data_IF_402201649530
#
_entry.id   IF_402201649530
#
_cell.length_a   1.000
_cell.length_b   1.000
_cell.length_c   1.000
_cell.angle_alpha   90.00
_cell.angle_beta   90.00
_cell.angle_gamma   90.00
#
_symmetry.space_group_name_H-M   'P 1'
#
loop_
_entity.id
_entity.type
_entity.pdbx_description
1 polymer ?
#
# COMPACT_ATOMS: atom_id res chain seq x y z
N UNK A 1 22.60 -4.52 4.98
CA UNK A 1 21.82 -2.99 3.98
C UNK A 1 22.61 -1.95 3.56
N UNK A 2 24.09 -2.40 3.12
CA UNK A 2 24.82 -1.30 3.11
C UNK A 2 25.37 -1.93 1.50
N UNK A 3 25.29 -2.75 0.73
CA UNK A 3 26.45 -3.05 -0.58
C UNK A 3 25.38 -2.45 -1.53
N UNK A 4 24.45 -1.70 -1.75
CA UNK A 4 24.01 -0.98 -2.87
C UNK A 4 24.57 0.42 -2.85
N UNK A 5 25.50 0.42 -2.54
CA UNK A 5 26.58 1.46 -3.57
C UNK A 5 27.51 1.44 -3.70
N UNK A 6 27.63 0.83 -4.76
CA UNK A 6 28.54 0.79 -5.91
C UNK A 6 28.95 2.22 -6.40
N UNK A 7 29.92 2.86 -6.27
CA UNK A 7 30.53 4.57 -6.61
C UNK A 7 30.93 4.06 -7.94
N UNK A 8 30.46 5.19 -8.55
CA UNK A 8 30.92 5.27 -9.96
C UNK A 8 32.12 5.52 -10.14
N UNK A 9 33.15 6.28 -9.25
CA UNK A 9 33.98 6.71 -9.50
C UNK A 9 35.45 5.82 -8.48
N UNK A 10 35.12 4.77 -9.41
CA UNK A 10 36.12 3.41 -8.50
C UNK A 10 37.10 3.67 -9.73
N UNK A 11 38.38 4.51 -9.89
CA UNK A 11 39.49 4.86 -10.81
C UNK A 11 39.94 3.27 -11.15
N UNK A 12 39.37 3.54 -12.63
CA UNK A 12 39.96 2.58 -13.66
C UNK A 12 40.87 2.75 -14.70
N UNK A 13 42.32 2.29 -13.79
CA UNK A 13 43.65 2.92 -14.46
C UNK A 13 43.00 2.61 -16.04
N UNK A 14 42.35 2.10 -16.69
CA UNK A 14 42.60 1.38 -18.10
C UNK A 14 41.83 2.18 -18.85
N UNK A 15 40.79 3.45 -18.37
CA UNK A 15 40.07 4.69 -18.72
C UNK A 15 40.80 5.85 -18.68
N UNK A 16 41.91 5.91 -17.75
CA UNK A 16 42.30 7.31 -17.37
C UNK A 16 43.55 7.62 -18.72
N UNK A 17 43.75 6.52 -19.93
CA UNK A 17 44.62 6.90 -20.64
C UNK A 17 44.15 6.80 -22.38
N UNK A 18 42.92 7.36 -21.91
CA UNK A 18 42.33 7.74 -23.08
C UNK A 18 42.04 9.03 -23.46
N UNK A 19 43.07 10.21 -23.03
CA UNK A 19 42.25 11.41 -23.10
C UNK A 19 43.89 11.92 -23.27
N UNK A 20 45.10 12.01 -23.44
CA UNK A 20 45.85 12.88 -23.43
C UNK A 20 46.96 12.15 -24.64
N UNK A 21 46.55 12.16 -25.76
CA UNK A 21 47.20 12.42 -26.95
C UNK A 21 48.36 13.20 -27.10
N UNK A 22 49.73 13.53 -26.56
CA UNK A 22 50.61 13.96 -26.82
C UNK A 22 50.56 14.90 -28.30
N UNK A 23 50.37 16.35 -28.42
CA UNK A 23 50.71 17.26 -29.11
C UNK A 23 52.19 17.29 -29.08
N UNK A 24 53.07 16.38 -30.16
CA UNK A 24 54.28 16.26 -30.67
C UNK A 24 54.36 17.67 -32.01
N UNK A 25 55.00 18.82 -31.24
CA UNK A 25 55.46 19.47 -32.30
C UNK A 25 56.54 19.30 -32.69
N UNK A 26 57.03 19.28 -34.03
CA UNK A 26 57.94 18.83 -34.92
C UNK A 26 59.35 20.18 -33.94
N UNK A 27 59.85 19.56 -33.32
CA UNK A 27 61.00 20.12 -32.85
C UNK A 27 62.15 19.79 -34.24
N UNK A 28 62.13 21.22 -34.94
CA UNK A 28 63.57 21.12 -35.45
C UNK A 28 64.78 21.55 -34.97
N UNK A 29 65.19 20.22 -34.52
CA UNK A 29 66.61 19.52 -34.49
C UNK A 29 67.57 20.28 -35.73
N UNK A 30 67.92 21.78 -35.29
CA UNK A 30 69.17 22.38 -36.05
C UNK A 30 70.35 20.82 -36.37
N UNK A 31 70.40 20.20 -37.46
CA UNK A 31 72.35 19.69 -37.87
C UNK A 31 72.73 20.67 -38.79
N UNK A 32 73.46 22.07 -38.29
CA UNK A 32 74.62 22.56 -38.74
C UNK A 32 75.78 21.66 -39.33
N UNK A 33 75.73 21.87 -40.81
CA UNK A 33 76.93 21.21 -41.69
C UNK A 33 77.49 22.08 -42.95
N UNK A 34 78.16 23.06 -43.28
CA UNK A 34 78.73 23.67 -44.39
C UNK A 34 78.23 24.50 -45.11
N UNK A 35 78.86 25.80 -45.30
CA UNK A 35 80.01 26.06 -46.47
C UNK A 35 79.31 26.41 -47.58
N UNK A 36 79.09 26.78 -48.30
CA UNK A 36 79.35 28.28 -48.92
C UNK A 36 78.60 28.76 -49.90
N UNK A 37 78.44 30.23 -50.48
CA UNK A 37 78.08 30.66 -51.35
C UNK A 37 76.92 30.79 -52.25
N UNK A 38 75.69 31.58 -51.88
CA UNK A 38 75.05 32.40 -52.76
C UNK A 38 74.63 33.38 -52.28
N UNK A 39 74.53 34.56 -53.02
CA UNK A 39 73.73 36.14 -52.47
C UNK A 39 72.53 35.49 -53.33
N UNK A 40 71.63 35.09 -53.46
CA UNK A 40 70.12 35.06 -54.22
C UNK A 40 69.09 35.09 -53.04
N UNK A 41 69.09 35.50 -51.82
CA UNK A 41 67.88 35.82 -50.30
C UNK A 41 67.06 36.27 -50.32
N UNK A 42 66.84 36.77 -51.40
CA UNK A 42 65.53 37.94 -51.15
C UNK A 42 64.38 37.82 -52.07
N UNK A 43 64.49 36.77 -52.82
CA UNK A 43 63.16 36.57 -54.02
C UNK A 43 62.87 35.16 -53.44
N UNK A 44 63.75 33.96 -52.41
CA UNK A 44 62.92 33.33 -51.71
C UNK A 44 61.89 33.51 -50.63
N UNK A 45 62.28 34.70 -50.08
CA UNK A 45 61.83 34.99 -48.94
C UNK A 45 60.47 35.51 -48.90
N UNK A 46 60.27 36.15 -50.19
CA UNK A 46 58.57 36.50 -50.56
C UNK A 46 58.06 35.42 -50.37
N UNK A 47 58.02 33.95 -51.48
CA UNK A 47 57.79 32.84 -51.46
C UNK A 47 57.70 32.02 -50.43
N UNK A 48 58.26 32.22 -49.21
CA UNK A 48 58.02 31.62 -47.74
C UNK A 48 57.58 32.10 -47.00
N UNK A 49 56.86 33.32 -46.97
CA UNK A 49 56.16 34.25 -46.58
C UNK A 49 54.67 33.70 -47.32
N UNK A 50 54.47 33.88 -48.57
CA UNK A 50 53.06 33.58 -49.02
C UNK A 50 53.03 32.32 -48.26
N UNK A 51 53.51 30.99 -48.57
CA UNK A 51 53.58 29.61 -48.45
C UNK A 51 52.77 29.50 -46.57
N UNK A 52 53.78 30.26 -45.78
CA UNK A 52 53.08 30.64 -43.88
C UNK A 52 52.33 30.83 -44.15
N UNK A 53 51.69 32.01 -44.53
CA UNK A 53 50.04 33.14 -44.79
C UNK A 53 49.31 31.54 -45.48
N UNK A 54 49.79 30.90 -46.28
CA UNK A 54 48.31 29.54 -47.04
C UNK A 54 48.36 28.71 -45.98
N UNK A 55 49.29 28.57 -45.05
CA UNK A 55 49.49 27.49 -44.42
C UNK A 55 49.04 27.67 -43.29
N UNK A 56 48.68 29.02 -42.64
CA UNK A 56 47.81 29.85 -41.80
C UNK A 56 46.92 30.10 -41.73
N UNK A 57 45.96 30.48 -43.03
CA UNK A 57 44.66 30.25 -43.56
C UNK A 57 44.33 29.03 -43.65
N UNK A 58 44.62 27.94 -44.43
CA UNK A 58 44.46 26.76 -44.16
C UNK A 58 44.34 26.12 -42.55
N UNK A 59 44.67 26.35 -41.81
CA UNK A 59 44.97 25.82 -40.11
C UNK A 59 43.70 26.38 -39.27
N UNK A 60 43.51 27.62 -39.79
CA UNK A 60 42.41 28.70 -39.56
C UNK A 60 40.94 28.29 -39.99
N UNK A 61 41.07 27.67 -41.50
CA UNK A 61 40.07 26.83 -41.79
C UNK A 61 39.62 25.67 -41.32
N UNK A 62 40.62 25.09 -41.28
CA UNK A 62 40.25 23.72 -40.82
C UNK A 62 40.21 23.69 -39.27
N UNK A 63 40.54 24.49 -38.25
CA UNK A 63 40.33 25.18 -36.96
C UNK A 63 38.62 25.17 -36.79
N UNK A 64 38.53 26.17 -37.40
CA UNK A 64 36.81 26.17 -37.73
C UNK A 64 36.16 25.62 -38.20
N UNK A 65 36.18 24.49 -38.76
CA UNK A 65 35.26 23.62 -39.16
C UNK A 65 35.33 21.97 -37.81
N UNK A 66 36.69 22.27 -37.19
CA UNK A 66 36.70 21.73 -36.78
C UNK A 66 35.49 21.83 -34.99
N UNK A 67 36.05 23.27 -35.34
CA UNK A 67 35.25 24.03 -33.74
C UNK A 67 33.90 23.52 -34.10
N UNK A 68 33.02 23.86 -35.65
CA UNK A 68 31.36 23.89 -35.87
C UNK A 68 30.86 21.91 -35.74
N UNK A 69 32.23 21.29 -35.58
CA UNK A 69 32.24 19.91 -35.83
C UNK A 69 31.60 19.13 -34.10
N UNK A 70 32.42 19.76 -33.10
CA UNK A 70 32.36 19.31 -31.76
C UNK A 70 31.21 20.36 -31.28
N UNK A 71 31.34 21.59 -31.75
CA UNK A 71 29.42 22.30 -31.54
C UNK A 71 28.43 21.22 -31.59
N UNK A 72 28.01 20.65 -32.77
CA UNK A 72 26.88 20.48 -33.56
C UNK A 72 26.94 18.67 -32.66
N UNK A 73 28.33 17.97 -32.24
CA UNK A 73 27.92 16.83 -31.32
C UNK A 73 27.50 17.57 -29.87
N UNK A 74 28.15 18.03 -29.16
CA UNK A 74 27.63 18.74 -28.17
C UNK A 74 26.19 19.22 -28.40
N UNK A 75 26.06 19.86 -29.66
CA UNK A 75 24.44 20.04 -29.36
C UNK A 75 23.53 18.74 -29.40
N UNK A 76 24.23 17.73 -30.44
CA UNK A 76 23.46 16.42 -30.21
C UNK A 76 23.52 15.64 -28.39
N UNK A 77 24.22 15.90 -27.69
CA UNK A 77 24.39 15.31 -26.72
C UNK A 77 23.79 16.28 -25.69
N UNK A 78 23.61 17.29 -25.64
CA UNK A 78 22.16 17.98 -24.97
C UNK A 78 20.54 17.32 -25.41
N UNK A 79 20.82 17.25 -26.44
CA UNK A 79 19.12 16.34 -26.98
C UNK A 79 18.93 15.40 -26.36
N UNK A 80 20.26 14.40 -26.50
CA UNK A 80 20.23 13.13 -25.74
C UNK A 80 19.82 13.66 -24.52
N UNK A 81 20.53 14.52 -23.83
CA UNK A 81 19.91 14.47 -22.47
C UNK A 81 19.05 14.63 -22.25
N UNK A 82 18.40 15.74 -22.96
CA UNK A 82 17.28 16.42 -22.60
C UNK A 82 15.90 14.79 -22.69
N UNK A 83 16.63 14.13 -23.88
CA UNK A 83 15.70 12.85 -23.99
C UNK A 83 15.37 12.30 -23.02
N UNK A 84 16.87 11.73 -22.26
CA UNK A 84 16.61 10.53 -21.46
C UNK A 84 16.14 11.21 -20.23
N UNK A 85 16.12 12.71 -20.05
CA UNK A 85 15.79 13.04 -18.87
C UNK A 85 13.78 13.16 -18.63
N UNK A 86 13.33 13.12 -19.88
CA UNK A 86 12.21 13.10 -19.93
C UNK A 86 11.92 11.41 -19.99
N UNK A 87 12.48 10.42 -20.37
CA UNK A 87 11.83 9.00 -20.41
C UNK A 87 12.58 8.20 -19.03
N UNK A 88 13.82 9.45 -18.23
CA UNK A 88 13.59 9.04 -16.58
C UNK A 88 12.66 9.66 -15.66
N UNK A 89 11.95 10.84 -15.97
CA UNK A 89 11.03 11.12 -15.32
C UNK A 89 9.79 10.51 -15.54
N UNK A 90 9.45 9.63 -16.87
CA UNK A 90 8.39 8.95 -17.39
C UNK A 90 8.21 7.35 -16.06
N UNK A 91 9.78 6.99 -16.05
CA UNK A 91 10.08 5.67 -15.18
C UNK A 91 9.86 6.05 -13.69
N UNK A 92 10.36 6.96 -13.32
CA UNK A 92 10.25 7.52 -12.13
C UNK A 92 8.76 8.02 -11.84
N UNK A 93 8.11 8.37 -13.02
CA UNK A 93 5.93 8.00 -12.82
C UNK A 93 5.79 6.92 -12.52
N UNK A 94 6.19 5.84 -12.95
CA UNK A 94 6.15 4.43 -13.07
C UNK A 94 6.25 3.93 -12.00
N UNK A 95 7.19 3.69 -11.33
CA UNK A 95 7.84 3.34 -10.10
C UNK A 95 6.81 3.82 -9.34
N UNK A 96 6.34 5.04 -8.85
CA UNK A 96 5.53 5.60 -7.61
C UNK A 96 4.07 5.15 -8.00
N UNK A 97 3.95 4.61 -9.06
CA UNK A 97 2.08 4.22 -9.20
C UNK A 97 2.24 2.82 -8.65
N UNK A 98 3.35 1.68 -8.96
CA UNK A 98 3.26 0.63 -8.73
C UNK A 98 3.76 0.41 -7.48
N UNK A 99 4.45 1.35 -6.67
CA UNK A 99 4.83 1.30 -5.28
C UNK A 99 3.51 1.93 -4.46
N UNK A 100 2.48 2.74 -5.40
CA UNK A 100 0.99 2.66 -4.93
C UNK A 100 0.16 1.57 -4.76
N UNK A 101 0.12 0.83 -5.97
CA UNK A 101 -0.74 -0.25 -5.95
C UNK A 101 -0.28 -1.14 -4.99
N UNK A 102 1.35 -1.53 -4.71
CA UNK A 102 1.78 -2.77 -4.15
C UNK A 102 1.32 -2.03 -2.94
N UNK A 103 1.35 -0.99 -2.30
CA UNK A 103 0.61 -0.39 -0.79
C UNK A 103 -0.67 -1.11 -0.82
N UNK A 104 -1.21 -0.46 -1.39
CA UNK A 104 -2.84 -0.89 -1.57
C UNK A 104 -3.02 -2.28 -1.54
N UNK A 105 -2.28 -3.25 -2.41
CA UNK A 105 -2.13 -4.96 -2.40
C UNK A 105 -1.75 -5.39 -0.81
N UNK A 106 -0.98 -4.74 -0.07
CA UNK A 106 -0.60 -4.76 1.09
C UNK A 106 -1.48 -4.61 2.00
N UNK A 107 -2.72 -3.32 1.84
CA UNK A 107 -3.26 -3.03 2.64
C UNK A 107 -4.91 -4.27 2.75
N UNK A 108 -5.41 -4.28 1.48
CA UNK A 108 -6.18 -5.63 0.92
C UNK A 108 -5.76 -6.62 1.71
N UNK A 109 -4.91 -7.16 1.86
CA UNK A 109 -3.97 -8.68 2.34
C UNK A 109 -4.02 -8.22 3.86
N UNK A 110 -3.80 -7.40 4.31
CA UNK A 110 -3.97 -7.17 5.66
C UNK A 110 -5.45 -7.13 6.31
N UNK A 111 -6.09 -6.42 5.84
CA UNK A 111 -7.63 -6.64 5.52
C UNK A 111 -8.34 -7.75 5.60
N UNK A 112 -7.89 -8.88 4.45
CA UNK A 112 -8.21 -10.05 4.69
C UNK A 112 -7.86 -10.92 5.36
N UNK A 113 -6.68 -10.92 6.13
CA UNK A 113 -5.97 -11.62 7.12
C UNK A 113 -7.00 -11.20 8.75
N UNK A 114 -7.19 -9.89 8.69
CA UNK A 114 -7.90 -9.66 9.79
C UNK A 114 -9.38 -10.03 9.83
N UNK A 115 -10.16 -10.22 8.56
CA UNK A 115 -11.49 -10.57 8.43
C UNK A 115 -11.22 -12.18 8.58
N UNK A 116 -10.36 -12.73 8.07
CA UNK A 116 -10.03 -14.30 8.34
C UNK A 116 -9.78 -15.05 9.78
N UNK A 117 -8.88 -14.14 10.58
CA UNK A 117 -8.81 -14.28 12.20
C UNK A 117 -10.14 -14.21 12.95
N UNK A 118 -11.04 -12.67 12.46
CA UNK A 118 -12.52 -12.70 12.85
C UNK A 118 -13.02 -14.00 12.91
N UNK A 119 -13.07 -14.91 11.18
CA UNK A 119 -14.21 -15.66 10.99
C UNK A 119 -13.53 -17.45 11.57
N UNK A 120 -12.26 -17.25 12.13
CA UNK A 120 -11.52 -18.43 12.49
C UNK A 120 -12.22 -19.00 14.07
N UNK A 121 -12.24 -17.22 14.86
CA UNK A 121 -12.72 -17.08 16.20
C UNK A 121 -14.17 -17.37 16.57
N UNK A 122 -14.45 -16.78 15.85
CA UNK A 122 -16.27 -17.23 15.31
C UNK A 122 -16.66 -18.57 15.32
N UNK A 123 -15.76 -19.12 14.13
CA UNK A 123 -15.95 -20.22 13.88
C UNK A 123 -15.53 -21.13 15.31
N UNK A 124 -14.50 -20.67 16.10
CA UNK A 124 -14.44 -21.65 17.29
C UNK A 124 -15.13 -21.69 18.66
N UNK A 125 -16.03 -20.62 18.53
CA UNK A 125 -17.12 -19.85 19.41
C UNK A 125 -18.18 -20.71 19.37
N UNK A 126 -18.46 -21.50 17.70
CA UNK A 126 -19.52 -22.06 16.92
C UNK A 126 -19.05 -23.39 17.52
N UNK A 127 -18.05 -23.85 17.12
CA UNK A 127 -17.55 -25.37 18.08
C UNK A 127 -17.64 -25.42 19.05
N UNK A 128 -17.54 -24.19 19.99
CA UNK A 128 -17.77 -24.60 21.67
C UNK A 128 -19.46 -24.71 21.62
N UNK A 129 -19.88 -23.97 21.16
CA UNK A 129 -21.38 -24.27 21.83
C UNK A 129 -22.11 -25.23 20.65
N UNK A 130 -21.68 -26.01 19.77
CA UNK A 130 -21.51 -27.36 19.02
C UNK A 130 -21.91 -28.64 20.25
N UNK A 131 -20.45 -28.29 20.53
CA UNK A 131 -19.89 -29.32 22.34
C UNK A 131 -20.74 -29.11 22.87
N UNK A 132 -20.96 -27.85 23.41
CA UNK A 132 -22.31 -28.04 24.66
C UNK A 132 -23.84 -28.83 24.41
N UNK A 133 -24.09 -28.45 23.11
CA UNK A 133 -25.43 -29.08 22.88
C UNK A 133 -25.60 -30.58 22.52
N UNK A 134 -24.33 -31.08 22.04
CA UNK A 134 -24.15 -32.10 21.99
C UNK A 134 -24.03 -33.34 23.22
N UNK A 135 -23.01 -32.43 24.23
CA UNK A 135 -23.47 -32.87 25.45
C UNK A 135 -25.01 -32.78 26.37
N UNK A 136 -25.62 -31.82 26.22
CA UNK A 136 -27.06 -31.68 26.51
C UNK A 136 -27.92 -32.37 25.60
N UNK A 137 -27.92 -33.18 24.35
CA UNK A 137 -28.41 -34.05 23.90
C UNK A 137 -28.43 -35.60 24.48
N UNK A 138 -27.08 -35.14 24.64
CA UNK A 138 -26.60 -36.90 25.03
C UNK A 138 -26.93 -36.89 26.70
N UNK A 139 -26.85 -36.10 27.47
CA UNK A 139 -27.68 -35.91 28.39
C UNK A 139 -28.96 -36.91 28.56
N UNK A 140 -29.86 -35.70 27.49
CA UNK A 140 -31.07 -35.86 27.74
C UNK A 140 -31.54 -37.66 27.06
N UNK A 141 -31.15 -37.74 26.00
CA UNK A 141 -30.45 -39.06 25.39
C UNK A 141 -30.74 -40.09 26.89
N UNK A 142 -29.46 -40.15 27.49
CA UNK A 142 -29.55 -41.06 28.47
C UNK A 142 -30.86 -40.84 29.84
N UNK A 143 -30.74 -39.90 30.06
CA UNK A 143 -32.05 -39.69 30.91
C UNK A 143 -33.71 -40.01 30.37
N UNK A 144 -33.92 -40.04 28.99
CA UNK A 144 -35.04 -41.05 28.17
C UNK A 144 -34.61 -42.08 28.42
N UNK A 145 -33.22 -43.15 28.11
CA UNK A 145 -33.26 -44.85 28.06
C UNK A 145 -33.52 -44.87 29.72
N UNK A 146 -33.37 -44.06 30.56
CA UNK A 146 -33.34 -44.48 31.98
C UNK A 146 -34.83 -44.22 32.49
N UNK A 147 -35.78 -43.84 31.46
CA UNK A 147 -37.43 -43.52 32.22
C UNK A 147 -37.60 -44.64 31.21
N UNK A 148 -37.48 -44.82 29.81
CA UNK A 148 -38.05 -46.02 29.10
C UNK A 148 -37.74 -47.58 29.66
N UNK A 149 -36.77 -47.70 30.45
CA UNK A 149 -35.87 -48.75 31.59
C UNK A 149 -36.79 -48.80 32.30
N UNK A 150 -37.17 -47.64 33.34
CA UNK A 150 -38.20 -47.83 34.29
C UNK A 150 -39.45 -48.35 34.32
N UNK A 151 -40.04 -47.64 33.17
CA UNK A 151 -41.14 -47.38 32.68
C UNK A 151 -41.61 -48.97 32.20
N UNK A 152 -40.85 -49.44 31.48
CA UNK A 152 -40.37 -51.36 31.16
C UNK A 152 -40.52 -52.38 32.41
N UNK A 153 -39.75 -51.85 33.55
CA UNK A 153 -39.64 -52.52 34.79
C UNK A 153 -40.65 -52.25 35.57
N UNK A 154 -41.71 -51.34 35.29
CA UNK A 154 -42.54 -51.42 36.33
C UNK A 154 -43.86 -53.11 35.83
N UNK A 155 -44.37 -53.62 36.70
CA UNK A 155 -44.85 -55.18 36.16
C UNK A 155 -46.71 -54.64 36.02
N UNK A 156 -47.03 -55.02 34.88
CA UNK A 156 -48.31 -54.66 34.24
C UNK A 156 -49.30 -55.65 35.34
N UNK A 157 -49.03 -55.84 36.93
CA UNK A 157 -50.50 -56.36 37.37
C UNK A 157 -51.56 -55.83 36.91
N UNK A 158 -51.99 -56.79 36.24
CA UNK A 158 -53.50 -56.88 35.41
C UNK A 158 -54.03 -57.30 36.73
N UNK A 159 -55.02 -56.89 37.58
CA UNK A 159 -56.53 -57.20 38.03
C UNK A 159 -56.85 -56.46 38.83
N UNK A 160 -57.98 -55.86 38.23
CA UNK A 160 -59.36 -55.38 39.27
C UNK A 160 -58.91 -54.51 40.04
N UNK A 161 -59.84 -53.01 40.35
CA UNK A 161 -61.03 -52.29 40.53
C UNK A 161 -61.44 -51.35 40.02
N UNK A 162 -62.41 -51.40 39.45
CA UNK A 162 -62.74 -50.06 39.21
C UNK A 162 -63.14 -48.86 40.02
N UNK A 163 -63.44 -47.69 39.87
CA UNK A 163 -63.41 -46.28 40.83
C UNK A 163 -62.50 -45.94 41.40
N UNK A 164 -61.53 -45.07 41.25
CA UNK A 164 -62.42 -43.27 41.21
C UNK A 164 -61.26 -42.39 40.40
N UNK A 165 -62.39 -41.64 39.84
CA UNK A 165 -61.49 -40.93 38.36
C UNK A 165 -61.34 -39.45 39.72
N UNK A 166 -60.07 -39.47 39.71
CA UNK A 166 -59.12 -37.48 40.31
C UNK A 166 -57.90 -37.83 40.36
N UNK A 167 -57.64 -37.26 39.06
CA UNK A 167 -56.76 -35.85 39.54
C UNK A 167 -55.40 -35.67 39.79
N UNK A 168 -54.51 -36.40 39.45
CA UNK A 168 -53.01 -36.22 39.27
C UNK A 168 -52.02 -35.65 38.13
N UNK A 169 -52.40 -34.94 37.20
CA UNK A 169 -51.99 -34.14 36.13
C UNK A 169 -50.43 -34.16 36.10
N UNK A 170 -49.80 -34.95 35.59
CA UNK A 170 -48.46 -34.48 35.48
C UNK A 170 -47.95 -33.11 35.03
N UNK A 171 -47.47 -32.03 35.92
CA UNK A 171 -47.45 -30.67 35.02
C UNK A 171 -45.88 -30.65 33.95
N UNK A 172 -45.46 -31.53 33.33
CA UNK A 172 -44.77 -32.01 32.52
C UNK A 172 -45.01 -30.69 31.09
N UNK A 173 -44.12 -29.51 30.82
CA UNK A 173 -44.38 -28.55 29.87
C UNK A 173 -44.99 -28.07 30.35
N UNK A 174 -44.34 -26.69 30.87
CA UNK A 174 -44.37 -25.05 31.19
C UNK A 174 -43.18 -24.90 31.83
N UNK A 175 -41.96 -24.28 31.65
CA UNK A 175 -40.66 -23.53 31.72
C UNK A 175 -39.85 -23.72 31.12
N UNK A 176 -39.98 -23.23 29.46
CA UNK A 176 -38.84 -23.34 29.01
C UNK A 176 -38.82 -22.05 27.84
N UNK A 177 -39.20 -20.58 28.06
CA UNK A 177 -39.32 -19.63 27.65
C UNK A 177 -39.21 -18.61 28.72
N UNK A 178 -38.08 -18.04 29.00
CA UNK A 178 -38.06 -16.91 29.44
C UNK A 178 -36.15 -17.07 30.03
N UNK A 179 -35.65 -15.40 29.36
CA UNK A 179 -34.39 -15.56 29.41
C UNK A 179 -33.09 -16.14 29.04
N UNK A 180 -32.95 -15.71 27.54
CA UNK A 180 -31.71 -16.26 26.93
C UNK A 180 -31.72 -14.58 25.41
N UNK A 181 -31.40 -13.41 26.41
CA UNK A 181 -31.46 -12.68 25.42
C UNK A 181 -30.47 -11.41 26.84
N UNK A 182 -29.28 -11.04 26.77
CA UNK A 182 -28.97 -10.64 27.40
C UNK A 182 -27.42 -10.21 26.64
N UNK A 183 -27.13 -8.98 26.45
CA UNK A 183 -26.20 -8.78 25.15
C UNK A 183 -24.91 -8.48 25.87
N UNK A 184 -23.81 -9.18 25.19
CA UNK A 184 -22.26 -8.19 25.12
C UNK A 184 -22.05 -7.29 26.05
N UNK A 185 -21.04 -7.45 27.07
CA UNK A 185 -20.47 -6.75 27.56
C UNK A 185 -18.99 -6.92 28.57
N UNK A 186 -17.97 -6.31 27.79
CA UNK A 186 -17.06 -6.34 28.31
C UNK A 186 -15.49 -7.67 28.70
N UNK A 187 -14.56 -7.57 28.48
CA UNK A 187 -13.78 -7.66 29.83
C UNK A 187 -12.85 -6.64 29.15
N UNK A 188 -12.23 -5.77 30.16
CA UNK A 188 -10.95 -5.03 30.61
C UNK A 188 -10.60 -6.28 31.92
N UNK A 189 -9.25 -6.72 31.22
CA UNK A 189 -8.39 -6.20 32.52
C UNK A 189 -7.04 -7.16 32.65
N UNK A 190 -5.89 -6.33 32.33
CA UNK A 190 -4.82 -6.84 32.68
C UNK A 190 -4.60 -7.80 33.34
N UNK A 191 -3.28 -8.66 33.25
CA UNK A 191 -2.52 -9.31 34.10
C UNK A 191 -1.79 -10.14 33.08
N UNK A 192 -0.43 -10.08 32.96
CA UNK A 192 0.32 -10.62 33.15
C UNK A 192 1.53 -11.96 33.50
N UNK A 193 2.78 -12.15 32.70
CA UNK A 193 3.17 -13.30 33.14
C UNK A 193 3.26 -14.35 32.06
N UNK A 194 4.37 -14.46 30.98
CA UNK A 194 5.24 -14.82 30.94
C UNK A 194 5.11 -16.51 31.03
N UNK A 195 5.11 -17.48 30.09
CA UNK A 195 6.56 -18.64 29.75
C UNK A 195 6.20 -18.95 28.40
N UNK A 196 7.35 -19.80 28.12
CA UNK A 196 8.36 -20.05 26.99
C UNK A 196 7.92 -20.91 26.71
N UNK A 197 7.02 -21.50 25.75
CA UNK A 197 7.42 -22.52 24.82
C UNK A 197 7.45 -22.12 23.15
N UNK A 198 8.88 -22.54 22.53
CA UNK A 198 8.86 -22.79 21.06
C UNK A 198 8.65 -24.35 20.82
N UNK A 199 8.47 -24.27 19.72
CA UNK A 199 8.74 -25.58 18.71
C UNK A 199 9.41 -25.02 17.26
N UNK A 200 10.55 -25.56 16.98
CA UNK A 200 11.02 -25.88 15.60
C UNK A 200 10.98 -26.54 14.94
N UNK A 201 10.90 -25.99 14.13
CA UNK A 201 11.01 -27.14 12.17
C UNK A 201 9.99 -27.98 12.22
N UNK A 202 9.82 -27.47 10.87
CA UNK A 202 9.38 -28.44 9.28
C UNK A 202 9.54 -27.35 8.75
N UNK A 203 10.85 -27.35 7.41
CA UNK A 203 10.67 -28.70 6.13
C UNK A 203 9.51 -28.08 5.68
N UNK A 204 9.60 -27.83 4.30
CA UNK A 204 10.59 -28.28 3.11
C UNK A 204 10.01 -27.36 1.80
N UNK A 205 11.04 -27.06 1.35
CA UNK A 205 11.41 -26.90 -0.14
C UNK A 205 10.48 -27.11 -1.09
N UNK A 206 10.41 -25.71 -1.92
CA UNK A 206 9.67 -25.73 -3.23
C UNK A 206 10.42 -24.27 -4.04
N UNK A 207 11.66 -24.43 -4.41
CA UNK A 207 11.78 -23.70 -5.37
C UNK A 207 12.31 -24.49 -6.74
N UNK A 208 11.40 -24.60 -7.65
CA UNK A 208 11.86 -24.79 -9.05
C UNK A 208 10.68 -25.16 -9.82
N UNK A 209 10.29 -23.98 -10.48
CA UNK A 209 9.24 -24.34 -11.88
C UNK A 209 9.09 -23.11 -12.40
N UNK A 210 9.99 -22.22 -13.19
CA UNK A 210 9.96 -21.15 -13.93
C UNK A 210 9.69 -22.14 -14.92
N UNK A 211 8.56 -21.48 -16.29
CA UNK A 211 8.30 -21.75 -17.60
C UNK A 211 7.34 -21.95 -17.44
N UNK A 212 5.85 -21.87 -17.64
CA UNK A 212 4.33 -22.92 -18.19
C UNK A 212 3.17 -22.11 -18.15
N UNK A 213 3.57 -21.01 -16.92
CA UNK A 213 2.35 -20.12 -16.74
C UNK A 213 1.36 -18.79 -17.32
N UNK A 214 2.42 -18.11 -18.20
CA UNK A 214 2.18 -16.82 -18.85
C UNK A 214 0.94 -17.10 -19.83
N UNK A 215 0.56 -18.73 -20.01
CA UNK A 215 -1.08 -18.62 -20.92
C UNK A 215 -2.32 -18.73 -20.65
N UNK A 216 -2.18 -18.96 -19.15
CA UNK A 216 -3.29 -18.94 -18.61
C UNK A 216 -4.22 -17.22 -17.77
N UNK A 217 -3.43 -16.45 -17.62
CA UNK A 217 -3.85 -15.41 -17.27
C UNK A 217 -4.50 -14.65 -17.93
N UNK A 218 -4.47 -14.32 -19.40
CA UNK A 218 -4.94 -13.61 -20.93
C UNK A 218 -6.35 -13.95 -19.98
N UNK A 219 -7.04 -15.30 -20.27
CA UNK A 219 -8.03 -15.40 -20.73
C UNK A 219 -9.08 -15.87 -19.31
N UNK A 220 -8.39 -15.16 -17.81
CA UNK A 220 -8.85 -14.77 -16.71
C UNK A 220 -9.13 -13.19 -16.53
N UNK A 221 -8.63 -12.57 -17.58
CA UNK A 221 -9.05 -11.38 -17.50
C UNK A 221 -10.27 -10.68 -18.46
N UNK A 222 -9.73 -11.14 -19.27
CA UNK A 222 -11.17 -11.31 -20.18
C UNK A 222 -12.76 -11.47 -19.66
N UNK A 223 -12.45 -12.41 -18.91
CA UNK A 223 -13.90 -12.72 -18.20
C UNK A 223 -14.12 -11.88 -16.93
N UNK A 224 -13.15 -11.32 -16.74
CA UNK A 224 -13.44 -10.13 -15.45
C UNK A 224 -13.71 -9.01 -16.12
N UNK A 225 -13.61 -8.59 -17.11
CA UNK A 225 -14.07 -6.78 -18.22
C UNK A 225 -15.91 -7.11 -18.50
N UNK A 226 -16.24 -8.26 -18.42
CA UNK A 226 -17.55 -8.69 -18.82
C UNK A 226 -18.92 -8.43 -17.58
N UNK A 227 -18.43 -7.84 -16.52
CA UNK A 227 -19.88 -8.05 -15.65
C UNK A 227 -19.94 -6.48 -14.89
N UNK A 228 -19.12 -5.05 -15.64
CA UNK A 228 -19.31 -4.05 -15.39
C UNK A 228 -19.56 -3.34 -16.59
N UNK A 229 -21.16 -3.12 -16.22
CA UNK A 229 -22.21 -2.23 -17.17
C UNK A 229 -23.20 -2.97 -16.71
N UNK A 230 -24.13 -1.69 -16.53
CA UNK A 230 -25.96 -1.47 -15.97
C UNK A 230 -25.81 -1.92 -14.19
N UNK A 231 -26.06 -0.84 -14.20
CA UNK A 231 -27.48 -0.46 -13.04
C UNK A 231 -26.96 1.18 -12.71
N UNK A 232 -27.84 2.16 -14.00
CA UNK A 232 -28.05 3.35 -13.85
C UNK A 232 -29.37 3.62 -13.23
N UNK A 233 -29.84 3.76 -12.54
CA UNK A 233 -31.02 5.12 -12.17
C UNK A 233 -32.68 4.51 -12.50
N UNK A 234 -32.91 4.38 -10.79
CA UNK A 234 -34.28 4.45 -11.11
C UNK A 234 -34.59 4.67 -8.80
N UNK A 235 -34.70 6.40 -9.25
CA UNK A 235 -35.26 7.26 -7.43
C UNK A 235 -36.92 7.10 -8.11
N UNK A 236 -37.51 6.01 -7.38
CA UNK A 236 -39.37 6.19 -7.53
C UNK A 236 -39.42 6.55 -6.20
N UNK A 237 -39.67 7.76 -6.38
CA UNK A 237 -40.74 8.77 -5.41
C UNK A 237 -42.22 8.08 -4.54
N UNK A 238 -42.33 7.73 -3.52
CA UNK A 238 -43.87 7.00 -3.19
C UNK A 238 -44.35 7.93 -1.56
N UNK A 239 -44.75 9.15 -2.06
CA UNK A 239 -45.63 9.59 -0.60
C UNK A 239 -46.81 8.93 -0.63
N UNK A 240 -46.85 8.69 1.14
CA UNK A 240 -47.80 8.04 1.70
C UNK A 240 -47.87 8.33 3.15
N UNK A 241 -48.16 9.93 3.24
CA UNK A 241 -48.44 10.15 4.75
C UNK A 241 -49.13 9.07 5.66
N UNK A 242 -49.22 9.32 7.32
CA UNK A 242 -50.12 9.42 7.87
C UNK A 242 -49.42 9.47 9.05
N UNK A 243 -50.41 10.74 9.66
CA UNK A 243 -50.43 11.41 10.90
C UNK A 243 -50.70 11.08 11.99
N UNK A 244 -49.95 11.72 13.38
CA UNK A 244 -49.79 10.76 14.48
C UNK A 244 -50.45 11.32 15.81
N UNK A 245 -50.33 9.91 16.58
CA UNK A 245 -50.46 10.31 17.86
C UNK A 245 -49.65 9.55 18.90
N UNK A 246 -50.29 10.74 19.73
CA UNK A 246 -49.28 10.75 20.72
C UNK A 246 -50.30 9.89 22.02
N UNK A 247 -49.42 8.88 22.83
CA UNK A 247 -49.60 8.60 24.07
C UNK A 247 -47.54 7.55 24.58
N UNK A 248 -47.40 8.20 25.70
CA UNK A 248 -48.07 8.09 27.02
C UNK A 248 -46.81 8.00 28.20
N UNK A 249 -46.24 9.01 28.74
CA UNK A 249 -45.22 8.75 29.96
C UNK A 249 -44.39 7.68 30.04
N UNK A 250 -43.52 7.68 29.45
CA UNK A 250 -42.68 6.23 30.16
C UNK A 250 -41.42 7.13 30.99
N UNK A 251 -40.35 7.26 31.85
CA UNK A 251 -39.63 7.37 32.59
C UNK A 251 -38.22 7.39 31.84
N UNK A 252 -37.28 8.68 32.54
CA UNK A 252 -36.46 9.26 32.06
C UNK A 252 -35.34 7.96 32.44
N UNK A 253 -34.76 7.55 31.52
CA UNK A 253 -33.30 6.62 31.29
C UNK A 253 -32.08 7.81 31.27
N UNK A 254 -31.01 7.29 31.62
CA UNK A 254 -30.13 8.37 31.42
C UNK A 254 -29.50 8.33 29.88
N UNK A 255 -30.24 7.95 29.31
CA UNK A 255 -29.29 7.39 27.92
C UNK A 255 -29.34 8.85 27.16
N UNK A 256 -30.41 10.06 27.46
CA UNK A 256 -29.95 11.64 26.55
C UNK A 256 -28.69 12.13 26.96
N UNK A 257 -28.12 11.70 28.06
CA UNK A 257 -26.75 12.41 28.20
C UNK A 257 -25.84 12.43 27.28
N UNK A 258 -26.21 11.09 27.08
CA UNK A 258 -24.71 10.27 26.08
C UNK A 258 -25.27 10.99 24.67
N UNK A 259 -26.14 11.10 24.06
CA UNK A 259 -25.74 11.45 23.10
C UNK A 259 -25.68 12.75 22.79
N UNK A 260 -25.75 13.60 23.22
CA UNK A 260 -25.27 14.85 23.58
C UNK A 260 -23.86 15.12 23.55
N UNK A 261 -22.98 14.41 24.06
CA UNK A 261 -21.72 14.04 23.97
C UNK A 261 -21.27 13.72 23.33
N UNK A 262 -21.50 12.28 22.84
CA UNK A 262 -21.20 11.77 21.46
C UNK A 262 -21.56 13.09 20.40
N UNK A 263 -22.11 13.58 20.72
CA UNK A 263 -22.89 14.59 19.51
C UNK A 263 -21.59 15.63 19.26
N UNK A 264 -21.05 16.15 20.63
CA UNK A 264 -20.30 17.44 20.68
C UNK A 264 -18.70 16.65 20.06
N UNK A 265 -17.97 15.43 20.60
CA UNK A 265 -17.19 14.84 20.19
C UNK A 265 -17.06 14.54 18.77
N UNK A 266 -18.55 13.85 17.58
CA UNK A 266 -18.55 14.13 16.74
C UNK A 266 -18.02 15.51 15.78
N UNK A 267 -18.85 16.38 15.94
CA UNK A 267 -18.32 17.92 15.87
C UNK A 267 -16.79 18.44 15.74
N UNK A 268 -16.43 17.69 16.82
CA UNK A 268 -15.23 18.09 17.00
C UNK A 268 -13.99 17.18 16.30
N UNK A 269 -14.31 16.16 15.90
CA UNK A 269 -13.49 14.97 15.16
C UNK A 269 -13.94 15.64 13.47
N UNK A 270 -15.17 15.86 13.18
CA UNK A 270 -15.19 16.48 11.83
C UNK A 270 -14.44 17.86 11.44
N UNK A 271 -14.50 18.65 12.84
CA UNK A 271 -13.73 19.94 12.49
C UNK A 271 -12.34 19.85 12.41
N UNK A 272 -11.71 18.13 13.22
CA UNK A 272 -10.98 18.10 13.00
C UNK A 272 -9.97 17.38 11.31
N UNK A 273 -11.13 16.32 10.78
CA UNK A 273 -10.89 15.84 9.70
C UNK A 273 -10.61 17.30 8.64
N UNK A 274 -11.65 18.29 8.93
CA UNK A 274 -11.56 19.33 7.53
C UNK A 274 -10.28 19.87 8.53
N UNK A 275 -9.46 19.94 8.98
CA UNK A 275 -8.22 20.74 9.78
C UNK A 275 -6.86 19.61 8.90
N UNK A 276 -7.13 18.62 9.45
CA UNK A 276 -6.23 17.88 8.45
C UNK A 276 -6.45 17.37 7.45
N UNK A 277 -7.31 17.34 6.13
CA UNK A 277 -7.40 17.27 4.80
C UNK A 277 -7.07 18.98 4.27
N UNK A 278 -7.29 19.58 5.05
CA UNK A 278 -6.47 20.92 4.56
C UNK A 278 -5.24 21.46 4.77
N UNK A 279 -4.49 20.41 5.91
CA UNK A 279 -2.84 20.59 6.02
C UNK A 279 -2.29 19.51 5.02
N UNK A 280 -3.27 18.87 4.63
CA UNK A 280 -2.53 17.32 3.96
C UNK A 280 -2.52 18.07 2.23
N UNK A 281 -3.72 18.63 2.01
CA UNK A 281 -3.29 19.39 0.53
C UNK A 281 -2.80 20.67 0.20
N UNK A 282 -2.60 21.11 1.82
CA UNK A 282 -1.69 22.05 1.24
C UNK A 282 0.04 21.65 1.18
N UNK A 283 0.28 20.60 1.78
CA UNK A 283 1.72 19.75 2.06
C UNK A 283 1.80 19.30 0.19
N UNK A 284 1.01 18.98 0.15
CA UNK A 284 0.27 17.78 -1.76
C UNK A 284 1.07 19.01 -2.65
N UNK A 285 0.21 20.10 -2.54
CA UNK A 285 0.42 21.56 -2.97
C UNK A 285 2.32 21.97 -3.09
N UNK A 286 2.56 21.65 -1.91
CA UNK A 286 4.27 22.13 -2.06
C UNK A 286 4.87 21.27 -2.51
N UNK A 287 4.11 20.03 -2.73
CA UNK A 287 5.50 19.36 -2.84
C UNK A 287 4.97 18.56 -4.78
N UNK A 288 3.67 18.64 -5.44
CA UNK A 288 3.81 19.37 -6.30
C UNK A 288 4.36 20.69 -7.17
N UNK A 289 4.98 21.36 -6.55
CA UNK A 289 5.30 22.48 -6.92
C UNK A 289 6.35 22.26 -6.86
N UNK A 290 7.27 21.66 -5.56
CA UNK A 290 8.77 21.10 -5.52
C UNK A 290 8.75 20.34 -6.99
N UNK A 291 8.30 19.34 -7.61
CA UNK A 291 8.43 18.36 -8.32
C UNK A 291 8.30 18.76 -9.89
N UNK A 292 7.62 19.78 -10.12
CA UNK A 292 7.30 20.68 -11.20
C UNK A 292 8.67 21.56 -11.39
N UNK A 293 9.67 21.84 -10.26
CA UNK A 293 11.11 22.73 -10.70
C UNK A 293 12.11 21.36 -10.35
N UNK A 294 12.98 20.88 -11.38
CA UNK A 294 14.52 20.32 -11.58
C UNK A 294 15.14 20.28 -10.28
N UNK A 295 15.49 19.59 -9.34
CA UNK A 295 15.89 19.38 -8.32
C UNK A 295 17.26 19.52 -8.56
N UNK A 296 18.40 20.74 -8.20
CA UNK A 296 19.29 21.08 -8.36
C UNK A 296 20.36 20.61 -7.69
N UNK A 297 19.51 20.52 -6.22
CA UNK A 297 20.93 20.60 -4.85
C UNK A 297 20.22 19.74 -4.18
N UNK A 298 21.33 18.90 -2.91
CA UNK A 298 21.36 18.79 -2.07
C UNK A 298 20.11 19.03 -0.79
N UNK A 299 20.09 20.10 -0.66
CA UNK A 299 19.43 20.93 0.04
C UNK A 299 17.65 21.10 -0.52
N UNK A 300 17.61 20.94 -1.38
CA UNK A 300 16.29 20.70 -2.10
C UNK A 300 15.79 19.39 -2.33
N UNK A 301 16.46 18.30 -2.52
CA UNK A 301 16.45 16.52 -2.20
C UNK A 301 16.16 16.78 -0.88
N UNK A 302 16.62 17.24 0.45
CA UNK A 302 16.26 16.90 1.87
C UNK A 302 15.09 17.67 1.86
N UNK A 303 14.93 18.52 1.47
CA UNK A 303 13.76 19.49 1.72
C UNK A 303 11.99 18.97 1.03
N UNK A 304 12.54 18.18 -0.15
CA UNK A 304 11.55 17.30 -0.80
C UNK A 304 11.88 15.69 -0.05
N UNK A 305 12.49 15.50 0.69
CA UNK A 305 12.44 14.02 1.45
C UNK A 305 11.40 14.60 3.02
N UNK A 306 11.90 15.55 3.02
CA UNK A 306 10.70 16.52 4.33
C UNK A 306 9.82 16.66 4.11
N UNK A 307 8.81 16.99 3.19
CA UNK A 307 8.10 17.01 2.57
C UNK A 307 7.18 15.76 2.71
N UNK A 308 7.75 14.64 1.45
CA UNK A 308 7.22 13.37 1.78
C UNK A 308 7.00 12.74 2.92
N UNK A 309 7.88 12.88 3.54
CA UNK A 309 7.65 12.19 5.58
C UNK A 309 6.08 13.30 5.81
N UNK A 310 5.93 14.64 5.82
CA UNK A 310 4.98 15.45 6.44
C UNK A 310 3.70 14.78 5.71
N UNK A 311 3.74 14.74 4.53
CA UNK A 311 2.67 14.22 4.06
C UNK A 311 1.93 12.90 3.99
N UNK A 312 2.69 11.94 4.40
CA UNK A 312 2.75 10.89 5.06
C UNK A 312 1.94 10.84 6.42
N UNK A 313 2.71 11.67 7.24
CA UNK A 313 2.50 12.01 9.04
C UNK A 313 0.53 12.36 8.53
N UNK A 314 0.66 13.30 7.26
CA UNK A 314 -1.03 14.39 7.41
C UNK A 314 -1.70 13.16 6.97
N UNK A 315 -1.08 12.37 5.65
CA UNK A 315 -2.06 11.02 5.64
C UNK A 315 -2.75 10.01 6.34
N UNK A 316 -1.76 9.87 7.63
CA UNK A 316 -1.97 8.91 8.73
C UNK A 316 -2.94 9.81 9.91
N UNK A 317 -3.03 10.97 10.15
CA UNK A 317 -3.84 11.88 10.80
C UNK A 317 -5.10 11.88 10.34
N UNK A 318 -5.55 11.76 9.03
CA UNK A 318 -7.12 11.94 8.07
C UNK A 318 -7.17 10.78 8.55
N UNK A 319 -6.42 9.77 8.33
CA UNK A 319 -6.50 7.97 8.40
C UNK A 319 -7.29 7.89 9.91
N UNK A 320 -6.62 8.11 11.22
CA UNK A 320 -7.22 8.29 12.33
C UNK A 320 -8.23 8.71 12.23
N UNK A 321 -8.68 10.01 12.42
CA UNK A 321 -9.80 10.65 12.37
C UNK A 321 -10.79 10.20 11.81
N UNK A 322 -10.73 9.78 10.56
CA UNK A 322 -12.02 8.73 10.42
C UNK A 322 -12.05 7.78 10.36
N UNK A 323 -10.92 6.85 11.13
CA UNK A 323 -11.46 5.92 12.57
C UNK A 323 -12.22 6.29 13.18
N UNK A 324 -11.81 7.22 13.99
CA UNK A 324 -12.27 7.17 14.88
C UNK A 324 -14.44 7.92 14.99
N UNK A 325 -14.43 8.62 13.94
CA UNK A 325 -15.59 8.83 13.36
C UNK A 325 -16.11 7.73 12.77
N UNK A 326 -15.58 6.70 12.37
CA UNK A 326 -16.61 5.36 11.85
C UNK A 326 -16.97 4.40 13.51
N UNK A 327 -15.92 4.26 14.29
CA UNK A 327 -16.17 3.78 15.63
C UNK A 327 -16.99 4.81 16.31
N UNK A 328 -17.24 6.02 16.59
CA UNK A 328 -18.13 6.77 17.14
C UNK A 328 -20.05 6.32 16.34
N UNK A 329 -19.42 6.49 14.85
CA UNK A 329 -20.84 5.94 14.39
C UNK A 329 -21.51 4.50 14.33
N UNK A 330 -20.41 3.64 14.59
CA UNK A 330 -20.70 2.21 14.91
C UNK A 330 -21.49 2.15 16.55
N UNK A 331 -21.36 3.08 17.08
CA UNK A 331 -21.60 3.10 18.81
C UNK A 331 -23.07 3.65 18.56
N UNK A 332 -23.48 4.40 17.46
CA UNK A 332 -24.87 4.96 17.68
C UNK A 332 -26.01 4.09 16.57
N UNK A 333 -25.56 2.95 16.33
CA UNK A 333 -26.76 1.98 15.85
C UNK A 333 -26.63 0.84 16.33
#
# INVERSE_FOLDING_TARGET
MEEFYNNPFRHDPAVDDVCYASVQFPSMTASNTGTESCRERDFFSISSALRFQTQLSEALRANSTLRSTYEAHIETQRNEIDRLSVENNELQMKLTRLEAQLRSLLLEKDCSTMAYKREVEKNALLEEKVGCLEEELNSLERRTRELRAAYNRTPQQTDGCETTSSRIRPNLLQQQRENHYTEQGTPSSLVSGSDLHSPKSLLESERNNRSGEKQKWRVAEEAAASWRTETATSMKTGLGGRTPKPCSKVTPYPTQVMDEENDVVVKELEKRLLRECQTRDEIEKRLQKMESTRIRSGSERAKKIALEREFIAAQRAVGETRMRLRELSALVR
#
